data_IF_609762355479
#
_entry.id   IF_609762355479
#
_cell.length_a   1.000
_cell.length_b   1.000
_cell.length_c   1.000
_cell.angle_alpha   90.00
_cell.angle_beta   90.00
_cell.angle_gamma   90.00
#
_symmetry.space_group_name_H-M   'P 1'
#
loop_
_entity.id
_entity.type
_entity.pdbx_description
1 polymer ?
#
# COMPACT_ATOMS: atom_id res chain seq x y z
N UNK A 1 19.75 1.52 20.24
CA UNK A 1 19.26 1.15 18.60
C UNK A 1 17.71 1.76 18.52
N UNK A 2 18.65 2.70 18.22
CA UNK A 2 17.27 4.04 18.46
C UNK A 2 15.95 4.77 16.90
N UNK A 3 17.44 3.90 15.87
CA UNK A 3 16.24 4.19 14.37
C UNK A 3 16.30 2.71 13.41
N UNK A 4 15.04 2.23 13.50
CA UNK A 4 15.06 1.49 12.51
C UNK A 4 14.26 1.81 11.26
N UNK A 5 14.02 1.38 10.11
CA UNK A 5 13.77 1.30 8.90
C UNK A 5 12.75 -0.39 8.86
N UNK A 6 11.78 -0.21 8.42
CA UNK A 6 10.81 -1.40 7.77
C UNK A 6 10.29 -1.41 6.44
N UNK A 7 10.31 -2.24 5.94
CA UNK A 7 9.90 -2.38 3.76
C UNK A 7 8.66 -3.34 4.37
N UNK A 8 7.25 -3.14 4.23
CA UNK A 8 6.09 -3.85 3.60
C UNK A 8 6.04 -3.87 2.28
N UNK A 9 5.79 -5.55 2.09
CA UNK A 9 5.18 -5.62 0.69
C UNK A 9 3.78 -5.53 0.61
N UNK A 10 3.37 -4.98 -0.03
CA UNK A 10 1.57 -4.92 -0.18
C UNK A 10 1.21 -6.37 -0.81
N UNK A 11 0.41 -6.84 -0.04
CA UNK A 11 -0.22 -7.98 0.35
C UNK A 11 -1.44 -8.34 -1.07
N UNK A 12 -1.23 -9.50 -1.80
CA UNK A 12 -2.22 -9.91 -3.44
C UNK A 12 -3.58 -10.00 -2.31
N UNK A 13 -4.41 -9.34 -3.21
CA UNK A 13 -6.11 -9.45 -2.69
C UNK A 13 -6.24 -7.66 -2.23
N UNK A 14 -5.11 -6.76 -2.30
CA UNK A 14 -5.50 -5.43 -1.72
C UNK A 14 -4.57 -4.66 -3.42
N UNK A 15 -5.20 -3.50 -3.20
CA UNK A 15 -5.23 -2.22 -4.09
C UNK A 15 -3.73 -1.63 -4.04
N UNK A 16 -2.91 -2.68 -3.30
CA UNK A 16 -1.52 -2.38 -2.67
C UNK A 16 -0.43 -3.46 -3.50
N UNK A 17 -1.24 -4.82 -3.58
CA UNK A 17 -0.30 -6.17 -3.92
C UNK A 17 0.95 -5.31 -4.83
N UNK A 18 2.18 -5.70 -4.65
CA UNK A 18 3.70 -5.82 -5.23
C UNK A 18 4.09 -4.90 -4.71
N UNK A 19 3.70 -3.26 -4.57
CA UNK A 19 4.17 -2.49 -3.83
C UNK A 19 5.07 -2.89 -2.95
N UNK A 20 5.97 -1.44 -2.90
CA UNK A 20 6.81 -1.45 -1.44
C UNK A 20 6.59 -0.22 -0.94
N UNK A 21 6.41 -0.59 0.45
CA UNK A 21 6.20 0.90 1.96
C UNK A 21 7.40 0.66 2.63
N UNK A 22 7.89 1.72 3.02
CA UNK A 22 9.25 2.14 3.92
C UNK A 22 8.44 2.75 4.85
N UNK A 23 8.97 2.31 5.97
CA UNK A 23 8.50 3.07 7.10
C UNK A 23 9.62 3.28 8.32
N UNK A 24 9.89 4.65 9.00
CA UNK A 24 11.04 5.09 9.64
C UNK A 24 10.78 4.78 10.69
N UNK A 25 11.30 4.64 11.73
CA UNK A 25 10.64 4.18 13.44
C UNK A 25 11.67 4.72 14.23
N UNK A 26 11.32 5.72 15.01
CA UNK A 26 12.12 6.09 15.86
C UNK A 26 12.06 5.66 17.10
N UNK A 27 13.01 4.79 17.85
CA UNK A 27 12.62 4.83 19.44
C UNK A 27 12.92 6.17 20.45
N UNK A 28 12.13 6.64 21.24
CA UNK A 28 12.18 7.69 21.94
C UNK A 28 13.02 7.42 23.25
N UNK A 29 13.47 8.30 24.23
CA UNK A 29 14.54 8.13 24.94
C UNK A 29 14.13 7.00 26.48
N UNK A 30 12.13 7.05 26.15
CA UNK A 30 11.56 6.88 27.41
C UNK A 30 10.78 5.27 26.67
N UNK A 31 11.08 4.78 25.71
CA UNK A 31 10.65 3.31 24.97
C UNK A 31 11.55 2.65 25.78
N UNK A 32 10.29 1.33 26.31
CA UNK A 32 8.93 1.02 25.99
C UNK A 32 7.87 1.99 26.63
N UNK A 33 8.30 2.68 27.43
CA UNK A 33 7.34 3.53 27.95
C UNK A 33 6.07 4.53 27.74
N UNK A 34 6.70 4.77 26.38
CA UNK A 34 6.28 5.17 25.23
C UNK A 34 6.27 4.58 23.69
N UNK A 35 5.22 4.85 23.14
CA UNK A 35 5.32 3.96 21.81
C UNK A 35 6.90 4.45 20.54
N UNK A 36 6.87 4.07 19.70
CA UNK A 36 7.57 3.90 18.73
C UNK A 36 7.19 5.29 17.77
N UNK A 37 7.48 6.38 17.40
CA UNK A 37 7.72 7.31 16.78
C UNK A 37 7.61 6.60 15.01
N UNK A 38 6.67 6.60 14.61
CA UNK A 38 6.57 5.93 12.96
C UNK A 38 6.69 6.81 11.87
N UNK A 39 7.76 6.85 10.58
CA UNK A 39 6.86 7.97 9.49
C UNK A 39 7.26 7.21 8.47
N UNK A 40 5.74 7.24 7.45
CA UNK A 40 5.85 6.48 6.60
C UNK A 40 6.21 7.55 5.06
N UNK A 41 7.26 6.46 4.11
CA UNK A 41 8.06 7.36 3.43
C UNK A 41 7.19 7.86 2.12
N UNK A 42 6.16 8.67 2.29
CA UNK A 42 4.75 9.23 1.47
C UNK A 42 5.62 9.30 -0.10
N UNK A 43 6.64 10.29 -0.43
CA UNK A 43 6.72 10.39 -1.53
C UNK A 43 6.19 11.51 -1.97
N UNK A 44 4.99 12.35 -0.52
CA UNK A 44 3.92 12.87 -1.37
C UNK A 44 2.91 12.62 -1.61
N UNK A 45 2.62 11.09 -1.55
CA UNK A 45 1.40 10.69 -1.76
C UNK A 45 0.41 10.49 -1.23
N UNK A 46 -0.63 10.81 -0.97
CA UNK A 46 -1.98 10.21 -0.19
C UNK A 46 -2.29 9.04 -1.06
N UNK A 47 -1.65 8.18 0.04
CA UNK A 47 -2.34 6.52 -0.21
C UNK A 47 -3.26 5.56 0.44
N UNK A 48 -3.25 5.93 1.40
CA UNK A 48 -4.48 5.47 2.33
C UNK A 48 -5.05 6.55 3.57
N UNK A 49 -6.56 6.30 4.03
CA UNK A 49 -6.89 7.80 4.59
C UNK A 49 -6.09 7.48 6.30
N UNK A 50 -5.17 6.77 6.69
CA UNK A 50 -4.05 6.55 7.90
C UNK A 50 -2.67 6.75 7.55
N UNK A 51 -2.51 6.68 5.96
CA UNK A 51 -1.10 7.25 5.83
C UNK A 51 -1.39 8.90 4.74
N UNK A 52 -0.45 9.49 5.43
CA UNK A 52 -0.64 10.79 5.08
C UNK A 52 0.22 11.39 4.15
N UNK A 53 0.13 12.33 3.06
CA UNK A 53 0.95 12.74 2.38
C UNK A 53 2.29 13.71 2.91
N UNK A 54 2.42 14.03 4.31
CA UNK A 54 3.21 14.04 5.10
C UNK A 54 4.02 13.24 5.76
N UNK A 55 3.53 11.78 5.47
CA UNK A 55 4.23 10.64 6.19
C UNK A 55 3.61 10.28 7.53
N UNK A 56 3.09 11.10 8.09
CA UNK A 56 2.26 10.71 9.18
C UNK A 56 1.25 9.68 9.33
N UNK A 57 1.14 8.56 10.27
CA UNK A 57 0.57 7.90 10.15
C UNK A 57 -0.41 7.56 11.36
N UNK A 58 -1.31 7.19 11.27
CA UNK A 58 -3.10 7.03 12.10
C UNK A 58 -2.84 5.96 12.62
N UNK A 59 -2.32 5.14 13.55
CA UNK A 59 -2.73 3.91 14.02
C UNK A 59 -2.63 4.21 15.53
N UNK A 60 -3.77 3.32 16.42
CA UNK A 60 -4.19 3.32 17.90
C UNK A 60 -2.53 3.28 18.54
N UNK A 61 -2.11 2.01 18.73
CA UNK A 61 -0.99 1.45 18.98
C UNK A 61 0.53 2.60 19.01
N UNK A 62 -0.03 3.91 18.11
CA UNK A 62 1.11 4.67 17.77
C UNK A 62 0.52 6.07 19.05
N UNK A 63 -0.42 5.67 19.21
CA UNK A 63 -1.20 7.01 20.42
C UNK A 63 -1.23 8.47 18.79
N UNK A 64 -1.68 7.71 17.97
CA UNK A 64 -1.91 8.65 16.88
C UNK A 64 -3.62 8.47 15.91
N UNK A 65 -3.91 7.88 16.60
CA UNK A 65 -5.56 7.39 16.44
C UNK A 65 -6.49 6.79 17.94
N UNK A 66 -7.53 7.03 17.88
CA UNK A 66 -8.35 6.87 18.78
C UNK A 66 -8.17 4.87 18.71
N UNK A 67 -8.33 4.22 19.91
CA UNK A 67 -8.25 3.04 20.21
C UNK A 67 -9.25 2.36 21.44
N UNK A 68 -9.32 1.59 21.97
CA UNK A 68 -9.59 0.83 23.24
C UNK A 68 -9.00 0.09 23.77
N UNK A 69 -8.61 0.19 25.44
CA UNK A 69 -7.95 -1.34 26.15
C UNK A 69 -6.41 -2.36 25.07
N UNK A 70 -6.60 -3.01 24.87
CA UNK A 70 -5.80 -3.45 23.85
C UNK A 70 -5.21 -3.30 22.48
N UNK A 71 -5.97 -2.19 22.13
CA UNK A 71 -5.71 -1.35 20.76
C UNK A 71 -4.86 -0.15 20.96
N UNK A 72 -4.45 -0.20 21.84
CA UNK A 72 -3.30 1.07 22.72
C UNK A 72 -2.06 0.70 22.92
N UNK A 73 -1.08 1.65 23.02
CA UNK A 73 0.23 0.86 22.83
C UNK A 73 0.59 0.57 24.56
N UNK A 74 1.03 -0.64 24.75
CA UNK A 74 1.44 -1.06 26.52
C UNK A 74 2.72 -1.06 26.66
N UNK A 75 3.38 -0.67 27.36
CA UNK A 75 4.85 -1.23 27.57
C UNK A 75 5.15 -2.33 27.83
N UNK A 76 4.28 -3.24 28.59
CA UNK A 76 4.81 -4.52 28.76
C UNK A 76 4.28 -5.48 28.03
N UNK A 77 3.35 -5.35 26.79
CA UNK A 77 3.44 -6.52 26.03
C UNK A 77 2.84 -6.33 24.39
N UNK A 78 3.16 -4.50 24.46
CA UNK A 78 3.27 -4.21 22.62
C UNK A 78 4.70 -4.26 21.71
N UNK A 79 4.63 -4.71 20.69
CA UNK A 79 6.12 -4.99 19.78
C UNK A 79 5.69 -4.13 18.95
N UNK A 80 6.96 -3.99 18.16
CA UNK A 80 7.07 -3.69 17.03
C UNK A 80 6.63 -4.34 15.77
N UNK A 81 6.57 -5.71 16.27
CA UNK A 81 5.91 -6.78 15.14
C UNK A 81 4.40 -6.67 15.33
N UNK A 82 3.97 -6.01 15.96
CA UNK A 82 2.50 -5.90 16.01
C UNK A 82 2.23 -4.42 15.53
N UNK A 83 2.93 -3.50 15.53
CA UNK A 83 2.61 -2.56 14.83
C UNK A 83 2.88 -2.54 13.38
N UNK A 84 4.40 -3.17 13.22
CA UNK A 84 4.12 -3.81 11.30
C UNK A 84 3.14 -5.15 11.04
N UNK A 85 2.59 -5.79 11.82
CA UNK A 85 1.57 -6.39 11.74
C UNK A 85 -0.06 -5.38 11.23
N UNK A 86 -0.04 -4.66 12.20
CA UNK A 86 -1.28 -3.34 12.26
C UNK A 86 -1.22 -2.63 11.12
N UNK A 87 0.20 -2.55 10.24
CA UNK A 87 0.28 -1.44 9.18
C UNK A 87 -0.25 -2.51 7.85
N UNK A 88 -0.08 -4.26 8.55
CA UNK A 88 -0.05 -4.41 6.95
C UNK A 88 -1.47 -5.13 7.20
N UNK A 89 -2.04 -5.55 7.98
CA UNK A 89 -3.90 -6.00 8.21
C UNK A 89 -4.68 -4.83 8.20
N UNK A 90 -4.54 -3.96 8.68
CA UNK A 90 -5.50 -2.74 9.00
C UNK A 90 -5.98 -1.65 8.35
N UNK A 91 -4.10 -1.42 8.30
CA UNK A 91 -4.12 -0.07 7.12
C UNK A 91 -4.24 -0.76 5.40
N UNK A 92 -2.79 -1.38 5.33
CA UNK A 92 -2.79 -1.82 3.49
C UNK A 92 -3.72 -2.72 3.31
N UNK A 93 -4.93 -3.01 3.48
CA UNK A 93 -5.61 -4.11 3.58
C UNK A 93 -6.66 -3.83 2.28
N UNK A 94 -7.45 -4.91 2.17
CA UNK A 94 -8.43 -4.90 0.77
C UNK A 94 -9.22 -3.79 0.05
N UNK A 95 -10.23 -3.42 0.92
CA UNK A 95 -11.36 -2.04 0.87
C UNK A 95 -10.82 -1.04 1.74
N UNK A 96 -9.60 -0.37 2.06
CA UNK A 96 -8.90 0.63 2.70
C UNK A 96 -10.15 1.90 2.51
N UNK A 97 -11.07 1.87 1.81
CA UNK A 97 -11.79 3.32 1.95
C UNK A 97 -12.70 2.85 3.33
N UNK A 98 -12.87 1.95 4.06
CA UNK A 98 -13.58 2.04 5.28
C UNK A 98 -12.35 2.32 6.33
N UNK A 99 -11.32 2.51 6.39
CA UNK A 99 -10.51 2.74 7.02
C UNK A 99 -10.77 4.62 7.24
N UNK A 100 -11.37 5.07 6.42
CA UNK A 100 -11.77 6.74 6.76
C UNK A 100 -12.70 6.81 8.30
N UNK A 101 -12.31 7.89 9.10
CA UNK A 101 -13.15 7.74 10.37
C UNK A 101 -14.78 7.70 9.84
N UNK A 102 -15.11 6.48 10.45
CA UNK A 102 -17.27 6.54 10.48
C UNK A 102 -17.63 6.14 8.96
N UNK A 103 -16.43 5.42 8.31
CA UNK A 103 -17.10 5.09 7.37
C UNK A 103 -17.48 3.47 7.27
N UNK A 104 -17.14 3.03 8.58
CA UNK A 104 -17.26 1.15 9.30
C UNK A 104 -19.12 0.90 8.71
N UNK A 105 -19.99 2.03 9.20
CA UNK A 105 -21.08 2.26 9.25
C UNK A 105 -21.67 2.10 7.63
N UNK A 106 -20.98 1.89 6.53
CA UNK A 106 -21.16 1.81 5.29
C UNK A 106 -21.01 0.41 4.62
N UNK A 107 -20.41 -0.46 5.28
CA UNK A 107 -19.67 -1.47 4.94
C UNK A 107 -21.02 -2.41 4.89
N UNK A 108 -20.87 -3.21 3.80
CA UNK A 108 -22.21 -3.94 3.43
C UNK A 108 -23.25 -3.42 2.56
N UNK A 109 -23.20 -2.04 2.13
CA UNK A 109 -24.57 -0.97 1.85
C UNK A 109 -23.53 -0.83 0.46
N UNK A 110 -25.15 -1.06 -0.35
CA UNK A 110 -24.46 -0.77 -1.99
C UNK A 110 -23.58 0.39 -2.31
N UNK A 111 -24.13 1.33 -1.50
CA UNK A 111 -23.21 2.65 -1.77
C UNK A 111 -21.69 2.62 -1.34
N UNK A 112 -21.65 2.29 -0.02
CA UNK A 112 -19.92 2.49 0.38
C UNK A 112 -19.44 1.15 -0.46
N UNK A 113 -19.68 -0.26 -0.90
CA UNK A 113 -19.08 -1.11 -1.58
C UNK A 113 -18.92 -0.78 -2.57
N UNK A 114 -19.93 0.24 -3.26
CA UNK A 114 -19.12 0.86 -4.92
C UNK A 114 -18.45 2.11 -5.03
N UNK A 115 -18.31 2.79 -3.65
CA UNK A 115 -17.62 3.55 -3.12
C UNK A 115 -16.21 3.00 -3.00
N UNK A 116 -16.04 2.24 -2.12
CA UNK A 116 -14.78 1.07 -1.77
C UNK A 116 -14.07 0.80 -3.29
N UNK A 117 -15.49 -0.10 -4.04
CA UNK A 117 -14.43 -0.03 -5.44
C UNK A 117 -13.56 0.98 -6.16
N UNK A 118 -14.22 2.29 -6.15
CA UNK A 118 -13.71 3.11 -6.60
C UNK A 118 -12.62 4.00 -5.87
N UNK A 119 -12.47 3.74 -4.66
CA UNK A 119 -11.40 4.11 -3.81
C UNK A 119 -10.17 3.52 -4.31
N UNK A 120 -10.24 1.63 -4.43
CA UNK A 120 -9.40 0.80 -4.80
C UNK A 120 -8.52 0.86 -6.38
N UNK A 121 -9.68 1.35 -7.05
CA UNK A 121 -8.70 2.09 -8.59
C UNK A 121 -8.12 2.72 -8.33
N UNK A 122 -8.50 3.94 -7.45
CA UNK A 122 -7.29 5.30 -7.43
C UNK A 122 -6.41 5.18 -6.62
N UNK A 123 -6.35 4.16 -5.14
CA UNK A 123 -4.96 3.75 -4.30
C UNK A 123 -4.46 2.75 -4.92
N UNK A 124 -4.86 1.87 -6.09
CA UNK A 124 -3.98 1.44 -6.88
C UNK A 124 -2.94 1.81 -8.19
N UNK A 125 -3.54 3.32 -8.47
CA UNK A 125 -2.72 4.17 -9.34
C UNK A 125 -1.96 5.03 -8.99
N UNK A 126 -2.39 5.45 -7.29
CA UNK A 126 -1.08 5.79 -6.40
C UNK A 126 -0.13 4.50 -5.85
N UNK A 127 -0.46 3.30 -5.85
CA UNK A 127 0.45 2.00 -5.36
C UNK A 127 1.67 2.46 -6.75
N UNK A 128 0.79 2.26 -8.10
CA UNK A 128 1.69 2.33 -9.32
C UNK A 128 2.60 3.47 -8.94
N UNK A 129 2.44 4.63 -9.09
CA UNK A 129 3.34 6.13 -8.91
C UNK A 129 4.58 6.26 -7.90
N UNK A 130 3.58 5.39 -6.73
CA UNK A 130 5.17 4.80 -5.84
C UNK A 130 5.73 3.90 -6.21
N UNK A 131 5.41 3.02 -7.27
CA UNK A 131 6.50 1.69 -7.17
C UNK A 131 7.47 2.52 -8.57
N UNK A 132 6.77 3.69 -9.50
CA UNK A 132 7.61 4.46 -10.50
C UNK A 132 8.80 5.29 -9.27
N UNK A 133 8.16 5.89 -8.38
CA UNK A 133 8.67 6.57 -7.74
C UNK A 133 10.03 6.16 -6.87
N UNK A 134 10.13 4.88 -6.31
CA UNK A 134 10.79 3.90 -5.56
C UNK A 134 12.05 3.29 -6.35
N UNK A 135 11.70 3.23 -8.19
CA UNK A 135 12.60 3.06 -9.42
C UNK A 135 13.44 3.82 -9.33
N UNK A 136 13.06 5.45 -9.15
CA UNK A 136 13.50 6.41 -9.71
C UNK A 136 14.70 6.81 -8.87
N UNK A 137 14.18 6.62 -7.51
CA UNK A 137 14.68 6.91 -6.44
C UNK A 137 14.33 6.31 -4.92
N UNK A 138 15.32 5.32 -5.04
CA UNK A 138 14.87 4.09 -3.70
C UNK A 138 15.60 5.07 -2.42
N UNK A 139 15.29 4.42 -1.03
CA UNK A 139 15.43 5.12 0.00
C UNK A 139 17.05 4.35 0.09
N UNK A 140 18.12 5.56 1.21
CA UNK A 140 19.44 5.13 0.86
C UNK A 140 19.72 3.80 1.43
N UNK A 141 20.30 2.80 0.89
CA UNK A 141 20.63 1.48 1.72
C UNK A 141 19.47 0.52 1.56
N UNK A 142 18.68 0.82 0.55
CA UNK A 142 17.68 0.09 0.12
C UNK A 142 17.20 -0.29 -1.47
N UNK A 143 18.52 -0.19 -2.23
CA UNK A 143 18.52 -0.22 -3.11
C UNK A 143 18.67 -1.22 -3.90
N UNK A 144 19.48 -2.07 -3.16
CA UNK A 144 19.39 -3.57 -3.79
C UNK A 144 18.05 -4.58 -3.45
N UNK A 145 17.42 -3.90 -2.55
CA UNK A 145 15.73 -4.67 -2.13
C UNK A 145 15.30 -4.12 -2.75
N UNK A 146 15.01 -3.05 -3.34
CA UNK A 146 14.30 -2.17 -4.24
C UNK A 146 14.01 -2.95 -5.42
N UNK A 147 15.43 -2.67 -5.85
CA UNK A 147 16.33 -3.43 -7.46
C UNK A 147 15.57 -4.87 -7.69
N UNK A 148 15.86 -5.69 -6.37
CA UNK A 148 15.66 -7.40 -6.14
C UNK A 148 13.95 -7.32 -6.24
N UNK A 149 13.23 -7.07 -5.59
CA UNK A 149 11.88 -6.83 -5.64
C UNK A 149 11.38 -6.91 -6.64
N UNK A 150 11.75 -5.47 -7.64
CA UNK A 150 11.23 -5.35 -8.73
C UNK A 150 11.46 -5.97 -9.91
N UNK A 151 12.89 -6.84 -9.68
CA UNK A 151 13.58 -7.57 -10.90
C UNK A 151 12.55 -9.29 -10.64
N UNK A 152 12.10 -9.15 -9.39
CA UNK A 152 11.04 -10.51 -9.07
C UNK A 152 9.37 -10.17 -9.41
N UNK A 153 8.93 -9.26 -9.36
CA UNK A 153 7.78 -9.05 -8.91
C UNK A 153 7.43 -8.16 -10.43
N UNK A 154 8.51 -7.57 -11.13
CA UNK A 154 7.48 -6.67 -12.78
C UNK A 154 7.17 -7.27 -13.83
N UNK A 155 7.00 -8.78 -14.15
CA UNK A 155 5.89 -9.58 -14.94
C UNK A 155 4.46 -9.59 -13.85
N UNK A 156 4.93 -9.59 -12.69
CA UNK A 156 3.33 -10.16 -12.06
C UNK A 156 2.79 -8.60 -11.70
N UNK A 157 3.27 -7.50 -11.67
CA UNK A 157 2.80 -5.95 -11.76
C UNK A 157 2.09 -5.65 -13.02
N UNK A 158 3.10 -5.93 -14.03
CA UNK A 158 2.53 -5.68 -15.69
C UNK A 158 1.32 -6.35 -15.92
N UNK A 159 0.95 -7.74 -15.13
CA UNK A 159 0.03 -8.72 -15.74
C UNK A 159 -1.21 -8.51 -14.93
N UNK A 160 -0.77 -8.27 -13.76
CA UNK A 160 -2.18 -7.29 -13.19
C UNK A 160 -2.42 -5.92 -13.94
N UNK A 161 -1.69 -5.31 -13.69
CA UNK A 161 -2.27 -3.64 -15.09
C UNK A 161 -2.86 -4.17 -16.12
N UNK A 162 -2.76 -5.32 -16.67
CA UNK A 162 -3.47 -5.86 -18.13
C UNK A 162 -4.80 -6.08 -17.82
N UNK A 163 -4.61 -7.12 -16.67
CA UNK A 163 -6.06 -7.57 -16.08
C UNK A 163 -6.98 -7.00 -16.35
N UNK A 164 -6.52 -5.20 -15.07
CA UNK A 164 -6.73 -4.03 -14.77
C UNK A 164 -7.66 -3.54 -15.63
N UNK A 165 -6.99 -3.23 -17.14
CA UNK A 165 -7.58 -2.55 -18.28
C UNK A 165 -8.25 -3.21 -19.11
N UNK A 166 -8.03 -4.49 -18.92
CA UNK A 166 -9.06 -5.41 -19.28
C UNK A 166 -10.56 -5.66 -18.90
N UNK A 167 -10.49 -4.93 -17.68
CA UNK A 167 -11.44 -4.69 -16.76
C UNK A 167 -11.66 -5.84 -15.44
N UNK A 168 -10.71 -6.73 -15.00
CA UNK A 168 -10.60 -7.40 -14.05
C UNK A 168 -10.51 -6.04 -12.79
N UNK A 169 -11.36 -7.04 -11.87
CA UNK A 169 -11.06 -5.35 -10.36
C UNK A 169 -9.98 -6.05 -9.79
N UNK A 170 -9.30 -5.14 -9.15
CA UNK A 170 -8.41 -4.45 -8.41
C UNK A 170 -8.12 -5.40 -7.39
N UNK A 171 -7.50 -6.16 -6.80
CA UNK A 171 -7.15 -6.97 -6.03
C UNK A 171 -7.82 -8.66 -6.16
N UNK A 172 -8.51 -8.75 -7.24
CA UNK A 172 -9.31 -10.29 -7.55
C UNK A 172 -7.83 -11.08 -7.81
N UNK A 173 -7.98 -12.18 -6.72
CA UNK A 173 -6.69 -13.49 -6.69
C UNK A 173 -7.73 -14.65 -7.31
N UNK A 174 -8.01 -14.97 -8.15
CA UNK A 174 -8.28 -16.21 -8.87
C UNK A 174 -9.48 -16.61 -8.91
N UNK A 175 -10.43 -16.69 -7.55
CA UNK A 175 -11.76 -16.79 -7.56
C UNK A 175 -12.63 -15.85 -7.56
N UNK A 176 -13.82 -16.42 -9.05
CA UNK A 176 -14.44 -15.26 -9.11
C UNK A 176 -15.84 -15.43 -8.78
N UNK A 177 -16.23 -13.97 -8.92
CA UNK A 177 -18.05 -13.94 -8.65
C UNK A 177 -18.51 -13.04 -9.82
N UNK A 178 -19.13 -13.69 -10.81
CA UNK A 178 -19.62 -13.22 -12.16
C UNK A 178 -20.53 -11.87 -11.90
N UNK A 179 -20.66 -11.05 -10.95
CA UNK A 179 -20.91 -10.00 -11.14
C UNK A 179 -20.86 -7.96 -11.12
N UNK A 180 -19.60 -8.28 -11.08
CA UNK A 180 -18.34 -7.07 -10.32
C UNK A 180 -18.46 -6.40 -12.21
N UNK A 181 -18.82 -5.11 -12.22
CA UNK A 181 -18.72 -3.87 -13.54
C UNK A 181 -17.09 -3.83 -13.35
N UNK A 182 -16.88 -3.86 -14.36
CA UNK A 182 -15.62 -4.08 -14.79
C UNK A 182 -14.94 -2.88 -14.51
N UNK A 183 -13.49 -2.50 -14.19
CA UNK A 183 -12.74 -0.76 -13.94
C UNK A 183 -13.10 -0.04 -14.81
N UNK A 184 -13.17 1.11 -13.76
CA UNK A 184 -13.88 2.30 -14.36
C UNK A 184 -13.14 2.74 -15.64
N UNK A 185 -13.92 3.51 -16.84
CA UNK A 185 -12.81 4.04 -17.55
C UNK A 185 -12.31 5.01 -17.40
N UNK A 186 -12.37 5.93 -16.40
CA UNK A 186 -11.25 7.29 -16.02
C UNK A 186 -9.91 6.51 -15.45
N UNK A 187 -10.22 5.44 -14.72
CA UNK A 187 -9.05 4.49 -13.80
C UNK A 187 -8.28 3.66 -15.03
N UNK A 188 -8.79 3.26 -16.41
CA UNK A 188 -8.20 2.78 -17.30
C UNK A 188 -7.03 3.63 -17.77
N UNK A 189 -7.73 4.68 -18.61
CA UNK A 189 -6.99 6.23 -18.98
C UNK A 189 -5.51 5.75 -18.27
N UNK A 190 -5.86 6.09 -16.93
CA UNK A 190 -4.83 6.74 -15.82
C UNK A 190 -3.94 5.80 -16.28
N UNK A 191 -4.41 4.37 -15.86
CA UNK A 191 -3.62 2.96 -15.61
C UNK A 191 -2.66 2.95 -17.20
N UNK A 192 -3.36 3.06 -18.20
CA UNK A 192 -2.75 2.74 -19.48
C UNK A 192 -1.33 4.00 -19.70
N UNK A 193 -1.88 4.86 -18.83
CA UNK A 193 -0.19 6.04 -19.10
C UNK A 193 0.99 5.58 -17.65
N UNK A 194 0.15 4.74 -17.07
CA UNK A 194 1.00 4.55 -15.69
C UNK A 194 1.96 3.39 -16.47
N UNK A 195 0.97 2.48 -16.99
CA UNK A 195 1.45 0.86 -17.78
C UNK A 195 2.80 1.31 -18.39
N UNK A 196 2.87 2.32 -19.41
CA UNK A 196 3.68 2.43 -20.16
C UNK A 196 4.97 3.25 -19.63
N UNK A 197 5.05 3.93 -18.67
CA UNK A 197 5.79 4.53 -17.64
C UNK A 197 6.10 3.28 -17.01
N UNK A 198 5.70 2.31 -16.45
CA UNK A 198 6.67 0.83 -15.59
C UNK A 198 6.91 0.22 -17.00
N UNK A 199 6.61 -0.23 -18.22
CA UNK A 199 7.41 -0.90 -19.12
C UNK A 199 8.90 -0.36 -19.27
N UNK A 200 8.71 1.21 -19.42
CA UNK A 200 10.23 2.44 -19.60
C UNK A 200 11.00 1.72 -18.38
N UNK A 201 10.37 2.23 -17.26
CA UNK A 201 11.26 2.56 -16.13
C UNK A 201 11.84 0.73 -15.28
N UNK A 202 11.64 -0.27 -15.94
CA UNK A 202 11.93 -1.48 -15.78
C UNK A 202 12.93 -1.76 -16.47
N UNK A 203 12.54 -1.64 -18.26
CA UNK A 203 13.71 -1.60 -18.94
C UNK A 203 14.87 -1.00 -18.86
N UNK A 204 14.62 0.31 -18.18
CA UNK A 204 15.97 0.92 -17.89
C UNK A 204 16.91 0.92 -16.90
N UNK A 205 16.26 0.04 -16.12
CA UNK A 205 16.71 -0.71 -15.27
C UNK A 205 17.22 -2.21 -15.39
N UNK A 206 17.16 -2.53 -17.06
CA UNK A 206 17.67 -3.69 -17.10
C UNK A 206 16.65 -5.07 -16.81
N UNK A 207 15.07 -4.72 -16.09
CA UNK A 207 14.63 -5.83 -15.87
C UNK A 207 13.52 -6.34 -17.18
N UNK A 208 14.48 -7.40 -17.61
CA UNK A 208 13.60 -8.39 -18.71
C UNK A 208 11.90 -8.63 -18.46
N UNK A 209 11.13 -7.09 -19.20
CA UNK A 209 9.03 -7.87 -19.12
C UNK A 209 9.07 -8.23 -20.51
N UNK A 210 10.22 -8.14 -21.61
CA UNK A 210 9.75 -8.24 -23.25
C UNK A 210 8.32 -9.54 -23.34
N UNK A 211 8.28 -10.61 -22.36
CA UNK A 211 7.30 -11.41 -22.39
C UNK A 211 5.78 -11.14 -22.10
N UNK A 212 5.88 -9.69 -21.25
CA UNK A 212 4.58 -9.60 -20.91
C UNK A 212 4.16 -8.40 -21.86
N UNK A 213 4.18 -8.03 -23.28
CA UNK A 213 4.46 -6.78 -23.73
C UNK A 213 2.99 -7.58 -24.45
#
# INVERSE_FOLDING_TARGET
MDLMRAAIVGASGTPYHDGLFFFDICFPPDYPNEPPMVHYNSGGLRLNPNLYESGRICLSLLNTWTGADSEVWNPGTSTILQVLLSLQALVLNEKPYFNEAGYDQQIGRVEGEKNSVSYNENAFLVTTKSMLYLLRKPPKHFEALVEEHFKKRSKHILFACKAYLEGASIGCGKTEHENQRGTSAGFKIMLAKLFSKLVEAFSDKGIDSSQSV
#
